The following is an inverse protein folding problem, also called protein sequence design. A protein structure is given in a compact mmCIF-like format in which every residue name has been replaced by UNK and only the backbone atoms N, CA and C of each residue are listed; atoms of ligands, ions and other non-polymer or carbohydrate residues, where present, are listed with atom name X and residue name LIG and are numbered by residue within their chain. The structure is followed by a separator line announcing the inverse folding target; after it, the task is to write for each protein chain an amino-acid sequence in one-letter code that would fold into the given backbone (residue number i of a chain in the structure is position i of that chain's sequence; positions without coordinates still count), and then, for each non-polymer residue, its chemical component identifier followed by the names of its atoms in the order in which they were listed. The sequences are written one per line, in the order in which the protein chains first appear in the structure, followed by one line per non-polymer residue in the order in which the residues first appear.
data_IF_101875907427
#
_entry.id   IF_101875907427
#
_cell.length_a   1.000
_cell.length_b   1.000
_cell.length_c   1.000
_cell.angle_alpha   90.00
_cell.angle_beta   90.00
_cell.angle_gamma   90.00
#
_symmetry.space_group_name_H-M   'P 1'
#
loop_
_entity.id
_entity.type
_entity.pdbx_description
1 polymer ?
#
# COMPACT_ATOMS: atom_id res chain seq x y z
N UNK A 1 2.70 -46.88 48.60
CA UNK A 1 2.36 -45.62 48.86
C UNK A 1 3.14 -44.73 48.70
N UNK A 2 3.40 -44.37 47.12
CA UNK A 2 4.88 -43.48 46.53
C UNK A 2 4.53 -42.00 47.48
N UNK A 3 5.34 -41.53 48.58
CA UNK A 3 5.97 -40.24 48.90
C UNK A 3 6.45 -39.53 47.70
N UNK A 4 4.97 -38.63 47.02
CA UNK A 4 4.76 -37.78 46.34
C UNK A 4 5.94 -36.55 47.12
N UNK A 5 7.34 -36.54 45.97
CA UNK A 5 8.16 -35.65 46.79
C UNK A 5 7.19 -34.30 46.55
N UNK A 6 7.24 -33.28 47.08
CA UNK A 6 6.93 -31.56 47.54
C UNK A 6 7.98 -31.18 46.03
N UNK A 7 7.62 -31.03 44.70
CA UNK A 7 8.38 -30.68 43.92
C UNK A 7 8.27 -28.83 43.99
N UNK A 8 8.89 -28.45 44.56
CA UNK A 8 8.93 -27.18 44.80
C UNK A 8 9.55 -26.33 43.53
N UNK A 9 8.67 -25.15 43.60
CA UNK A 9 8.79 -24.33 42.17
C UNK A 9 10.48 -23.54 42.67
N UNK A 10 11.09 -23.94 41.39
CA UNK A 10 12.42 -23.30 41.37
C UNK A 10 12.21 -21.48 41.19
N UNK A 11 11.14 -21.26 41.46
CA UNK A 11 10.73 -19.52 41.67
C UNK A 11 9.89 -19.05 42.68
N UNK A 12 10.23 -19.49 44.18
CA UNK A 12 10.31 -19.29 45.31
C UNK A 12 10.48 -17.84 45.59
N UNK A 13 10.05 -16.99 44.76
CA UNK A 13 9.89 -15.44 45.23
C UNK A 13 9.95 -14.75 46.78
N UNK A 14 11.37 -15.10 47.14
CA UNK A 14 11.63 -14.77 48.74
C UNK A 14 12.75 -13.87 48.90
N UNK A 15 13.30 -13.48 48.36
CA UNK A 15 14.52 -12.81 48.21
C UNK A 15 14.79 -11.38 49.27
N UNK A 16 13.24 -10.83 49.78
CA UNK A 16 13.29 -9.52 50.60
C UNK A 16 12.32 -9.63 51.06
N UNK A 17 12.81 -9.20 52.86
CA UNK A 17 11.74 -8.84 53.64
C UNK A 17 12.30 -7.67 54.32
N UNK A 18 11.33 -7.42 55.84
CA UNK A 18 11.32 -6.15 56.37
C UNK A 18 12.31 -6.24 57.55
N UNK A 19 13.09 -5.52 57.89
CA UNK A 19 13.78 -6.00 59.58
C UNK A 19 13.06 -5.00 60.47
N UNK A 20 12.73 -5.56 61.82
CA UNK A 20 12.40 -4.85 63.39
C UNK A 20 12.18 -3.68 63.02
N UNK A 21 12.81 -2.46 61.96
CA UNK A 21 12.55 -0.85 62.06
C UNK A 21 11.70 -1.48 60.58
N UNK A 22 10.98 -2.01 59.93
CA UNK A 22 10.49 -2.17 58.86
C UNK A 22 11.10 -1.18 57.91
N UNK A 23 12.90 -1.82 57.65
CA UNK A 23 13.77 -1.46 56.30
C UNK A 23 13.49 -2.62 55.51
N UNK A 24 13.77 -2.39 54.30
CA UNK A 24 13.44 -3.29 53.28
C UNK A 24 14.89 -3.98 53.29
N UNK A 25 14.83 -5.66 53.59
CA UNK A 25 16.40 -6.24 53.83
C UNK A 25 15.94 -7.39 52.21
N UNK A 26 17.16 -7.24 51.31
CA UNK A 26 17.55 -8.26 50.19
C UNK A 26 18.11 -9.60 50.99
N UNK A 27 18.26 -10.78 50.73
CA UNK A 27 18.59 -11.75 51.58
C UNK A 27 19.90 -11.98 51.34
N UNK A 28 20.53 -11.32 50.46
CA UNK A 28 22.20 -11.59 50.26
C UNK A 28 22.89 -9.80 51.18
N UNK A 29 21.96 -9.38 52.35
CA UNK A 29 22.87 -8.43 53.09
C UNK A 29 21.57 -9.04 54.82
N UNK A 30 20.66 -10.33 54.67
CA UNK A 30 20.90 -10.82 55.63
C UNK A 30 21.38 -11.70 56.44
N UNK A 31 21.11 -12.08 57.55
CA UNK A 31 21.78 -13.28 58.80
C UNK A 31 21.05 -14.34 58.61
N UNK A 32 21.57 -15.80 58.50
CA UNK A 32 20.97 -16.73 58.50
C UNK A 32 20.23 -17.26 59.67
N UNK A 33 18.92 -18.00 59.54
CA UNK A 33 17.99 -18.23 60.88
C UNK A 33 17.16 -16.70 61.22
N UNK A 34 16.67 -17.03 62.16
CA UNK A 34 15.49 -15.74 62.74
C UNK A 34 15.98 -14.63 63.84
N UNK A 35 16.48 -14.02 62.92
CA UNK A 35 17.03 -12.21 63.24
C UNK A 35 16.02 -11.30 62.92
N UNK A 36 14.59 -11.67 63.26
CA UNK A 36 13.75 -10.76 63.42
C UNK A 36 13.53 -9.95 61.55
N UNK A 37 13.28 -11.38 61.27
CA UNK A 37 12.78 -10.83 59.15
C UNK A 37 11.35 -10.86 59.49
N UNK A 38 10.19 -10.09 58.47
CA UNK A 38 9.12 -9.82 58.80
C UNK A 38 8.81 -9.85 56.74
N UNK A 39 7.66 -10.52 56.85
CA UNK A 39 6.97 -10.32 55.61
C UNK A 39 6.56 -9.01 55.01
N UNK A 40 6.80 -8.64 53.91
CA UNK A 40 6.21 -7.33 53.27
C UNK A 40 5.27 -6.92 53.00
N UNK A 41 4.47 -8.43 53.26
CA UNK A 41 2.86 -8.49 52.58
C UNK A 41 1.97 -8.86 53.63
N UNK A 42 2.41 -9.58 54.96
CA UNK A 42 1.72 -9.86 55.98
C UNK A 42 2.63 -9.60 57.17
N UNK A 43 3.35 -8.76 57.52
CA UNK A 43 4.28 -8.70 58.91
C UNK A 43 4.04 -9.86 59.46
N UNK A 44 4.21 -11.14 59.20
CA UNK A 44 4.31 -12.84 60.14
C UNK A 44 6.16 -12.87 59.55
N UNK A 45 6.53 -12.88 60.38
CA UNK A 45 8.10 -13.35 61.04
C UNK A 45 8.42 -14.71 60.12
N UNK A 46 10.04 -14.02 59.61
CA UNK A 46 10.02 -15.35 58.62
C UNK A 46 11.65 -15.20 58.73
N UNK A 47 12.14 -16.42 58.40
CA UNK A 47 13.49 -16.83 58.25
C UNK A 47 14.25 -16.82 57.01
N UNK A 48 15.44 -16.40 57.33
CA UNK A 48 16.60 -16.55 56.41
C UNK A 48 17.77 -17.56 56.05
N UNK A 49 17.05 -18.15 54.66
CA UNK A 49 17.63 -19.69 54.43
C UNK A 49 18.87 -19.36 53.62
N UNK A 50 20.44 -18.94 54.16
CA UNK A 50 21.23 -18.90 53.58
C UNK A 50 22.21 -19.87 53.44
N UNK A 51 22.26 -20.20 51.78
CA UNK A 51 23.09 -21.40 51.20
C UNK A 51 24.18 -20.98 50.56
N UNK A 52 25.37 -20.79 51.22
CA UNK A 52 26.78 -20.46 51.15
C UNK A 52 27.45 -21.36 50.56
N UNK A 53 27.13 -22.93 51.13
CA UNK A 53 27.94 -23.70 51.01
C UNK A 53 27.33 -24.77 49.68
N UNK A 54 26.20 -24.29 48.91
CA UNK A 54 26.00 -24.67 47.32
C UNK A 54 25.18 -24.11 46.54
N UNK A 55 26.47 -23.56 45.89
CA UNK A 55 26.59 -22.62 44.35
C UNK A 55 25.00 -22.82 43.61
N UNK A 56 24.54 -24.12 43.62
CA UNK A 56 23.43 -24.55 42.72
C UNK A 56 21.77 -24.05 43.45
N UNK A 57 22.11 -23.60 44.95
CA UNK A 57 21.28 -23.11 45.48
C UNK A 57 20.84 -21.97 45.93
N UNK A 58 20.35 -20.93 45.66
CA UNK A 58 20.02 -19.71 46.24
C UNK A 58 19.36 -19.51 47.66
N UNK A 59 19.66 -18.52 48.37
CA UNK A 59 19.29 -18.22 49.31
C UNK A 59 17.95 -17.33 49.44
N UNK A 60 17.32 -17.12 50.46
CA UNK A 60 15.63 -17.42 50.32
C UNK A 60 15.17 -16.93 51.81
N UNK A 61 14.27 -16.07 52.26
CA UNK A 61 13.07 -16.25 52.84
C UNK A 61 12.04 -16.70 53.32
N UNK A 62 11.89 -17.64 54.16
CA UNK A 62 10.71 -18.56 54.26
C UNK A 62 9.86 -18.19 55.56
N UNK A 63 8.59 -18.00 55.38
CA UNK A 63 7.63 -17.94 56.09
C UNK A 63 8.20 -19.27 57.34
N UNK A 64 8.07 -18.38 58.66
CA UNK A 64 8.20 -19.44 59.87
C UNK A 64 6.75 -20.76 59.65
N UNK A 65 6.78 -21.93 59.71
CA UNK A 65 5.48 -22.72 60.25
C UNK A 65 4.88 -21.81 61.56
N UNK A 66 3.78 -21.68 61.40
CA UNK A 66 3.31 -21.03 62.72
C UNK A 66 2.11 -22.55 62.38
N UNK A 67 1.86 -22.79 63.59
CA UNK A 67 0.58 -23.89 63.79
C UNK A 67 -0.89 -23.36 63.16
N UNK A 68 -1.21 -23.95 62.04
CA UNK A 68 -2.40 -23.51 61.43
C UNK A 68 -3.47 -23.14 62.69
N UNK A 69 -3.96 -22.10 63.04
CA UNK A 69 -5.39 -21.69 63.67
C UNK A 69 -6.32 -21.85 62.52
N UNK A 70 -7.32 -22.58 63.02
CA UNK A 70 -8.04 -22.81 62.21
C UNK A 70 -8.93 -21.34 61.60
N UNK A 71 -8.80 -20.87 60.43
CA UNK A 71 -9.06 -20.11 59.86
C UNK A 71 -8.35 -18.74 59.17
N UNK A 72 -6.45 -19.12 59.28
CA UNK A 72 -5.77 -18.43 58.52
C UNK A 72 -5.66 -18.64 57.17
N UNK A 73 -5.71 -17.36 56.58
CA UNK A 73 -5.87 -17.33 55.30
C UNK A 73 -3.99 -17.27 54.62
N UNK A 74 -3.64 -17.86 54.07
CA UNK A 74 -2.27 -18.13 53.10
C UNK A 74 -1.57 -16.43 53.02
N UNK A 75 -0.52 -16.17 52.84
CA UNK A 75 0.17 -14.82 52.13
C UNK A 75 0.38 -14.86 51.09
N UNK A 76 -0.67 -13.96 50.33
CA UNK A 76 -0.77 -13.61 49.03
C UNK A 76 0.63 -12.74 48.25
N UNK A 77 1.21 -12.35 49.04
CA UNK A 77 2.63 -11.39 48.41
C UNK A 77 3.44 -11.95 47.50
N UNK A 78 3.68 -11.14 46.19
CA UNK A 78 4.78 -11.34 45.35
C UNK A 78 5.73 -10.32 45.11
N UNK A 79 7.06 -11.16 45.73
CA UNK A 79 8.33 -10.24 45.56
C UNK A 79 8.49 -9.58 44.14
N UNK A 80 7.91 -10.28 43.07
CA UNK A 80 8.02 -9.71 41.55
C UNK A 80 7.19 -8.48 41.66
N UNK A 81 5.86 -8.14 41.75
CA UNK A 81 4.90 -7.14 41.87
C UNK A 81 5.49 -6.09 42.68
N UNK A 82 6.04 -6.23 44.16
CA UNK A 82 6.90 -6.03 44.62
C UNK A 82 8.10 -4.90 44.07
N UNK A 83 8.63 -5.40 43.54
CA UNK A 83 9.85 -5.06 42.14
C UNK A 83 9.81 -4.00 41.49
N UNK A 84 8.76 -4.40 40.93
CA UNK A 84 7.94 -4.02 39.45
C UNK A 84 7.45 -2.50 40.30
N UNK A 85 6.71 -2.50 41.03
CA UNK A 85 6.63 -1.56 42.33
C UNK A 85 7.66 -0.45 42.69
N UNK A 86 8.56 -0.82 43.00
CA UNK A 86 9.91 -0.23 43.53
C UNK A 86 10.47 0.20 41.88
N UNK A 87 10.54 -0.02 40.96
CA UNK A 87 10.85 0.16 39.99
C UNK A 87 10.53 1.42 39.31
N UNK A 88 8.83 1.29 39.25
CA UNK A 88 8.28 2.86 38.95
C UNK A 88 8.67 3.36 39.81
N UNK A 89 8.60 3.94 41.30
CA UNK A 89 9.24 4.60 42.19
C UNK A 89 10.27 5.16 41.70
N UNK A 90 11.27 4.35 41.47
CA UNK A 90 12.53 4.77 41.02
C UNK A 90 12.56 5.60 39.76
N UNK A 91 12.22 4.55 38.87
CA UNK A 91 11.95 5.13 37.53
C UNK A 91 11.14 7.14 37.53
N UNK A 92 10.34 7.35 38.71
CA UNK A 92 9.84 8.72 39.05
C UNK A 92 10.74 9.47 39.23
N UNK A 93 10.98 8.94 40.18
CA UNK A 93 12.25 10.02 40.91
C UNK A 93 13.49 10.15 40.23
N UNK A 94 14.36 9.53 39.13
CA UNK A 94 15.35 9.32 38.26
C UNK A 94 15.30 9.90 37.54
N UNK A 95 13.50 9.76 37.03
CA UNK A 95 13.38 10.26 35.42
C UNK A 95 14.25 10.48 33.85
N UNK A 96 15.19 9.38 34.47
CA UNK A 96 16.20 9.04 33.69
C UNK A 96 16.45 7.47 33.28
N UNK A 97 17.07 6.80 31.84
CA UNK A 97 17.01 5.24 31.84
C UNK A 97 18.35 5.48 30.25
N UNK A 98 19.29 4.82 30.23
CA UNK A 98 19.98 4.46 29.43
C UNK A 98 19.38 3.26 28.77
N UNK A 99 19.29 3.76 27.39
CA UNK A 99 18.82 2.97 26.17
C UNK A 99 19.26 1.91 25.22
N UNK A 100 19.78 0.74 25.08
CA UNK A 100 20.99 0.19 24.09
C UNK A 100 20.86 0.80 22.91
N UNK A 101 22.33 0.66 22.30
CA UNK A 101 22.07 1.19 20.76
C UNK A 101 21.47 0.43 19.69
N UNK A 102 20.67 1.29 18.88
CA UNK A 102 19.43 0.68 17.91
C UNK A 102 20.47 0.36 16.47
N UNK A 103 20.03 -0.99 16.30
CA UNK A 103 21.05 -1.66 14.99
C UNK A 103 19.77 -1.86 14.30
N UNK A 104 20.35 -2.02 13.12
CA UNK A 104 19.10 -2.24 11.97
C UNK A 104 19.88 -3.98 11.61
N UNK A 105 19.11 -4.79 11.55
CA UNK A 105 19.74 -5.65 11.21
C UNK A 105 19.64 -5.90 9.31
N UNK A 106 19.56 -6.50 8.72
CA UNK A 106 19.56 -7.26 7.24
C UNK A 106 18.62 -8.29 7.68
N UNK A 107 17.55 -8.55 6.43
CA UNK A 107 16.40 -9.44 6.51
C UNK A 107 16.93 -11.21 6.74
N UNK A 108 18.20 -11.12 5.73
CA UNK A 108 18.58 -12.19 5.57
C UNK A 108 19.99 -12.17 6.25
N UNK A 109 20.65 -13.43 6.69
CA UNK A 109 21.90 -13.27 7.50
C UNK A 109 23.09 -13.16 5.95
N UNK A 110 22.72 -13.47 4.94
CA UNK A 110 23.51 -13.09 3.77
C UNK A 110 23.61 -11.97 3.60
N UNK A 111 22.69 -10.87 3.84
CA UNK A 111 22.53 -9.60 3.09
C UNK A 111 23.36 -8.56 3.93
N UNK A 112 24.69 -9.25 4.43
CA UNK A 112 25.79 -8.09 5.50
C UNK A 112 25.83 -8.19 6.50
N UNK A 113 26.55 -7.07 7.33
CA UNK A 113 26.54 -7.63 8.88
C UNK A 113 25.54 -6.12 9.07
N UNK A 114 25.16 -6.69 10.68
CA UNK A 114 24.11 -4.90 11.71
C UNK A 114 24.91 -3.49 11.18
N UNK A 115 24.11 -3.04 11.07
CA UNK A 115 24.25 -1.51 10.75
C UNK A 115 23.82 -1.08 12.44
N UNK A 116 25.05 -0.41 12.67
CA UNK A 116 24.91 0.67 13.97
C UNK A 116 24.00 1.55 13.06
N UNK A 117 22.84 2.29 13.74
CA UNK A 117 22.08 3.32 13.46
C UNK A 117 22.22 4.12 14.53
N UNK A 118 22.24 4.08 15.94
CA UNK A 118 22.40 4.78 17.11
C UNK A 118 23.27 4.46 18.39
N UNK A 119 24.21 5.16 18.70
CA UNK A 119 24.69 4.30 20.11
C UNK A 119 23.61 4.51 21.27
N UNK A 120 23.91 3.80 22.50
CA UNK A 120 23.23 3.78 23.20
C UNK A 120 23.27 5.43 24.14
N UNK A 121 22.20 5.57 24.73
CA UNK A 121 22.10 6.71 25.10
C UNK A 121 21.49 6.96 26.42
N UNK A 122 21.18 8.21 27.23
CA UNK A 122 19.81 8.30 28.00
C UNK A 122 19.17 8.84 27.49
N UNK A 123 17.83 8.52 27.65
CA UNK A 123 16.50 9.17 27.41
C UNK A 123 16.18 9.67 29.15
N UNK A 124 15.73 11.28 28.83
CA UNK A 124 15.40 11.98 30.07
C UNK A 124 14.25 12.33 29.86
N UNK A 125 13.11 12.00 30.89
CA UNK A 125 11.79 12.65 30.73
C UNK A 125 11.40 13.77 31.95
N UNK A 126 10.65 14.75 31.16
CA UNK A 126 10.43 15.77 32.12
C UNK A 126 9.54 15.20 33.38
N UNK A 127 8.30 14.64 32.58
CA UNK A 127 7.11 13.53 33.62
C UNK A 127 7.64 12.27 33.13
N UNK A 128 7.46 11.69 34.78
CA UNK A 128 7.01 9.84 34.05
C UNK A 128 5.81 9.49 34.49
N UNK A 129 4.85 8.34 33.74
CA UNK A 129 3.58 8.04 35.03
C UNK A 129 3.38 6.38 34.45
N UNK A 130 3.06 5.98 35.53
CA UNK A 130 2.49 4.25 35.45
C UNK A 130 1.20 4.01 35.14
N UNK A 131 0.41 4.52 34.93
CA UNK A 131 -0.91 4.45 34.51
C UNK A 131 -1.79 5.02 33.80
N UNK A 132 -0.54 5.28 32.81
CA UNK A 132 -1.38 6.19 31.10
C UNK A 132 -1.56 4.94 30.52
N UNK A 133 -3.16 5.19 29.91
CA UNK A 133 -3.12 4.11 28.75
C UNK A 133 -3.39 4.83 27.48
N UNK A 134 -3.40 4.05 26.39
CA UNK A 134 -3.07 4.60 25.00
C UNK A 134 -4.50 3.68 24.43
N UNK A 135 -5.24 4.38 23.64
CA UNK A 135 -6.43 4.14 22.42
C UNK A 135 -6.17 4.61 21.38
N UNK A 136 -7.66 3.76 20.38
CA UNK A 136 -7.91 4.59 19.24
C UNK A 136 -9.05 4.78 19.41
N UNK A 137 -8.93 6.61 18.97
CA UNK A 137 -10.71 6.92 18.64
C UNK A 137 -11.31 6.94 17.74
N UNK A 138 -12.48 7.36 17.29
CA UNK A 138 -13.25 6.57 16.18
C UNK A 138 -12.69 7.20 15.25
N UNK A 139 -11.83 8.28 14.77
CA UNK A 139 -11.42 8.47 13.46
C UNK A 139 -10.05 8.05 13.22
N UNK A 140 -9.35 6.87 14.29
CA UNK A 140 -8.08 6.18 14.07
C UNK A 140 -7.30 6.81 14.56
N UNK A 141 -7.17 7.77 14.82
CA UNK A 141 -5.96 8.53 16.08
C UNK A 141 -5.86 8.44 17.19
N UNK A 142 -4.73 7.96 17.45
CA UNK A 142 -4.35 7.46 18.96
C UNK A 142 -3.99 8.61 20.06
N UNK A 143 -4.84 8.54 21.22
CA UNK A 143 -5.10 9.04 22.41
C UNK A 143 -4.51 8.45 23.44
N UNK A 144 -4.06 9.23 24.76
CA UNK A 144 -3.57 8.61 25.84
C UNK A 144 -4.13 9.90 26.61
N UNK A 145 -4.31 8.76 28.15
CA UNK A 145 -4.66 9.65 29.20
C UNK A 145 -5.13 8.51 30.12
N UNK A 146 -5.50 9.14 31.70
CA UNK A 146 -5.38 8.18 32.49
C UNK A 146 -6.99 7.91 32.25
N UNK A 147 -7.47 6.53 33.03
CA UNK A 147 -8.29 5.64 32.88
C UNK A 147 -9.62 6.42 33.38
N UNK A 148 -9.86 7.55 33.98
CA UNK A 148 -11.31 8.19 34.49
C UNK A 148 -11.86 9.23 33.36
N UNK A 149 -11.65 8.96 32.11
CA UNK A 149 -12.01 9.68 31.29
C UNK A 149 -12.46 9.09 30.22
N UNK A 150 -12.65 7.70 30.03
CA UNK A 150 -12.76 7.23 29.13
C UNK A 150 -14.17 6.15 28.74
N UNK A 151 -15.11 7.26 28.27
CA UNK A 151 -16.55 6.80 28.20
C UNK A 151 -16.82 5.74 27.01
N UNK A 152 -16.01 5.18 25.71
CA UNK A 152 -16.81 4.63 25.27
C UNK A 152 -15.27 3.51 24.35
N UNK A 153 -13.98 3.27 24.66
CA UNK A 153 -12.77 3.02 23.71
C UNK A 153 -12.29 1.82 24.72
N UNK A 154 -12.02 0.58 24.31
CA UNK A 154 -10.90 -0.09 24.62
C UNK A 154 -9.71 0.01 24.09
N UNK A 155 -9.15 -0.11 25.78
CA UNK A 155 -7.27 0.17 25.71
C UNK A 155 -6.83 -0.36 24.74
N UNK A 156 -5.93 0.04 23.81
CA UNK A 156 -4.96 -0.69 22.86
C UNK A 156 -3.66 -1.44 23.71
N UNK A 157 -3.16 -0.06 24.59
CA UNK A 157 -2.09 -1.04 25.31
C UNK A 157 -2.12 -0.17 26.76
N UNK A 158 -1.22 -0.25 27.73
CA UNK A 158 -0.95 0.18 29.15
C UNK A 158 0.26 -0.54 29.62
N UNK A 159 0.93 0.67 29.07
CA UNK A 159 2.09 0.45 29.62
C UNK A 159 2.71 0.55 31.32
N UNK A 160 3.80 -0.14 31.74
CA UNK A 160 4.22 -0.18 32.98
C UNK A 160 4.83 1.42 33.35
N UNK A 161 5.42 1.98 32.47
CA UNK A 161 5.76 3.11 32.37
C UNK A 161 6.22 4.11 31.66
N UNK A 162 5.39 4.90 31.23
CA UNK A 162 5.62 6.02 30.06
C UNK A 162 6.46 7.29 30.63
N UNK A 163 7.34 7.77 29.66
CA UNK A 163 8.05 8.87 29.61
C UNK A 163 7.31 10.33 28.92
N UNK A 164 7.62 10.81 29.11
CA UNK A 164 7.23 12.28 28.52
C UNK A 164 8.17 13.40 28.91
N UNK A 165 8.06 13.93 27.62
CA UNK A 165 9.10 15.48 27.42
C UNK A 165 8.39 16.20 28.35
N UNK A 166 9.13 17.84 28.02
CA UNK A 166 9.02 18.92 28.31
C UNK A 166 7.07 19.28 27.62
N UNK A 167 6.77 19.35 26.63
CA UNK A 167 5.67 19.27 25.91
C UNK A 167 4.11 18.44 26.32
N UNK A 168 5.10 17.58 27.17
CA UNK A 168 3.48 16.54 27.29
C UNK A 168 3.24 15.13 26.47
N UNK A 169 4.58 15.47 25.46
CA UNK A 169 4.67 14.08 24.70
C UNK A 169 4.94 12.85 24.88
N UNK A 170 4.40 11.36 24.81
CA UNK A 170 5.14 10.09 25.26
C UNK A 170 6.46 10.07 24.42
N UNK A 171 7.64 10.05 25.23
CA UNK A 171 8.62 9.58 24.55
C UNK A 171 9.70 8.27 24.06
N UNK A 172 9.45 7.46 25.52
CA UNK A 172 9.47 5.94 25.54
C UNK A 172 8.69 5.19 26.72
N UNK A 173 7.67 4.27 25.76
CA UNK A 173 7.31 3.07 26.57
C UNK A 173 8.08 2.35 27.71
N UNK A 174 7.71 1.47 28.17
CA UNK A 174 8.84 0.55 29.23
C UNK A 174 7.56 -0.38 29.78
N UNK A 175 7.94 -1.48 29.57
CA UNK A 175 6.96 -2.52 29.71
C UNK A 175 8.44 -3.63 30.85
N UNK A 176 7.66 -3.96 32.09
CA UNK A 176 8.53 -4.84 32.73
C UNK A 176 8.01 -6.59 31.92
N UNK A 177 9.44 -7.12 32.26
CA UNK A 177 9.13 -8.67 32.07
C UNK A 177 10.02 -9.35 32.50
N UNK A 178 9.27 -10.79 32.59
CA UNK A 178 10.08 -11.81 33.20
C UNK A 178 11.61 -12.14 32.17
N UNK A 179 11.31 -12.49 31.28
CA UNK A 179 11.69 -12.66 30.14
C UNK A 179 11.91 -11.76 29.07
N UNK A 180 12.72 -11.64 27.99
CA UNK A 180 12.63 -10.37 26.80
C UNK A 180 11.54 -10.94 25.68
N UNK A 181 10.45 -11.53 25.81
CA UNK A 181 9.47 -12.05 24.91
C UNK A 181 8.17 -11.93 25.41
N UNK A 182 8.20 -10.60 24.53
CA UNK A 182 6.47 -10.22 24.23
C UNK A 182 5.47 -10.90 23.85
N UNK A 183 4.71 -10.79 24.23
CA UNK A 183 3.46 -11.55 23.18
C UNK A 183 3.05 -11.12 21.79
N UNK A 184 2.96 -11.97 20.88
CA UNK A 184 3.11 -11.82 19.35
C UNK A 184 1.63 -10.52 19.40
N UNK A 185 0.94 -10.51 19.78
CA UNK A 185 -0.45 -9.65 19.90
C UNK A 185 0.19 -8.11 20.25
N UNK A 186 0.51 -7.84 21.37
CA UNK A 186 1.15 -6.72 21.96
C UNK A 186 2.34 -6.39 20.63
N UNK A 187 3.30 -7.11 20.13
CA UNK A 187 3.99 -6.12 19.34
C UNK A 187 3.23 -5.98 18.26
N UNK A 188 2.31 -5.95 17.86
CA UNK A 188 1.34 -5.44 16.61
C UNK A 188 0.84 -4.21 17.40
N UNK A 189 0.43 -3.97 18.12
CA UNK A 189 0.12 -3.42 18.86
C UNK A 189 1.43 -1.83 18.84
N UNK A 190 2.36 -2.47 19.36
CA UNK A 190 3.49 -1.61 19.66
C UNK A 190 3.53 -0.76 17.89
N UNK A 191 3.73 -1.82 17.16
CA UNK A 191 4.01 -0.70 15.85
C UNK A 191 3.13 -0.46 15.23
N UNK A 192 1.99 -0.71 15.97
CA UNK A 192 0.51 0.54 15.88
C UNK A 192 0.72 1.62 16.37
N UNK A 193 1.19 1.87 17.31
CA UNK A 193 1.31 3.26 17.80
C UNK A 193 2.56 3.93 17.67
N UNK A 194 3.88 3.22 16.94
CA UNK A 194 4.54 3.95 16.95
C UNK A 194 5.59 4.43 17.88
N UNK A 195 5.32 4.13 19.01
CA UNK A 195 6.23 4.97 20.57
C UNK A 195 7.33 4.28 20.37
N UNK A 196 8.20 5.12 20.61
CA UNK A 196 9.95 4.04 21.19
C UNK A 196 9.35 3.34 22.08
N UNK A 197 9.69 2.04 22.30
CA UNK A 197 9.14 1.01 23.66
C UNK A 197 10.51 0.08 23.78
N UNK A 198 10.74 0.29 25.29
CA UNK A 198 11.65 -1.05 25.43
C UNK A 198 11.06 -1.70 26.65
N UNK A 199 11.54 -3.22 26.55
CA UNK A 199 11.73 -4.13 27.59
C UNK A 199 12.78 -3.83 28.66
N UNK A 200 12.09 -4.51 29.72
CA UNK A 200 13.41 -4.23 31.24
C UNK A 200 13.38 -5.44 31.71
N UNK A 201 14.42 -6.41 32.54
CA UNK A 201 14.52 -7.36 33.20
C UNK A 201 15.18 -6.86 34.82
N UNK A 202 13.50 -6.62 35.20
CA UNK A 202 14.14 -5.84 37.04
C UNK A 202 14.72 -7.11 37.43
N UNK A 203 15.99 -6.54 37.99
CA UNK A 203 17.00 -7.50 38.44
C UNK A 203 16.36 -7.98 40.00
N UNK A 204 16.62 -9.12 40.50
CA UNK A 204 16.44 -9.93 41.76
C UNK A 204 17.31 -9.35 42.40
N UNK A 205 17.32 -7.94 43.49
CA UNK A 205 19.05 -7.69 43.65
C UNK A 205 18.24 -6.42 44.49
N UNK A 206 18.88 -5.88 45.29
CA UNK A 206 18.72 -4.62 46.53
C UNK A 206 17.94 -3.49 45.64
N UNK A 207 17.50 -2.20 46.58
CA UNK A 207 16.94 -1.29 45.56
C UNK A 207 17.96 -0.44 45.14
N UNK A 208 18.95 -0.46 45.43
CA UNK A 208 20.36 0.31 45.06
C UNK A 208 20.35 -0.20 43.57
N UNK A 209 20.69 -1.77 43.43
CA UNK A 209 21.10 -2.58 42.35
C UNK A 209 19.99 -2.52 41.43
N UNK A 210 18.80 -2.28 41.58
CA UNK A 210 17.46 -2.09 40.87
C UNK A 210 17.46 -0.61 40.09
N UNK A 211 17.99 0.57 40.72
CA UNK A 211 18.19 1.64 40.56
C UNK A 211 19.90 1.81 39.31
N UNK A 212 20.93 1.29 39.76
CA UNK A 212 22.09 1.12 39.05
C UNK A 212 21.65 0.35 37.40
N UNK A 213 21.08 -0.49 37.59
CA UNK A 213 20.19 -1.48 36.24
C UNK A 213 19.51 -0.36 35.54
N UNK A 214 19.28 1.11 35.63
CA UNK A 214 18.40 1.86 34.73
C UNK A 214 19.73 2.66 34.00
N UNK A 215 20.72 2.62 34.48
CA UNK A 215 22.50 3.19 34.33
C UNK A 215 22.67 2.12 33.15
N UNK A 216 22.01 0.84 33.15
CA UNK A 216 23.20 0.04 32.17
C UNK A 216 22.02 -0.51 31.16
N UNK A 217 22.78 -0.91 30.08
CA UNK A 217 21.94 -1.93 28.98
C UNK A 217 21.80 -2.98 29.44
N UNK A 218 22.48 -4.15 29.90
CA UNK A 218 22.34 -5.23 29.94
C UNK A 218 20.85 -5.89 30.19
N UNK A 219 19.75 -5.36 30.52
CA UNK A 219 18.83 -5.99 30.87
C UNK A 219 17.72 -5.25 30.37
N UNK A 220 17.84 -4.17 29.30
CA UNK A 220 17.26 -3.36 28.72
C UNK A 220 17.02 -3.83 27.13
N UNK A 221 16.09 -3.76 26.40
CA UNK A 221 16.03 -4.31 25.27
C UNK A 221 15.07 -3.85 24.29
N UNK A 222 15.46 -2.97 23.17
CA UNK A 222 14.08 -2.60 22.54
C UNK A 222 13.52 -3.34 21.50
N UNK A 223 11.98 -2.69 21.92
CA UNK A 223 10.46 -3.80 21.24
C UNK A 223 10.18 -3.51 20.28
N UNK A 224 10.11 -1.68 20.23
CA UNK A 224 9.78 -0.90 19.03
C UNK A 224 11.15 -0.38 19.05
N UNK A 225 11.55 0.52 18.20
CA UNK A 225 12.47 1.81 18.01
C UNK A 225 12.09 2.49 16.36
N UNK A 226 11.53 3.90 16.27
CA UNK A 226 10.86 4.02 15.07
C UNK A 226 12.09 4.70 14.40
N UNK A 227 13.35 4.92 14.44
CA UNK A 227 14.33 4.88 13.67
C UNK A 227 14.84 3.67 13.01
N UNK A 228 14.94 2.81 13.59
CA UNK A 228 14.76 1.21 13.51
C UNK A 228 14.22 0.90 12.67
N UNK A 229 12.71 1.18 12.33
CA UNK A 229 11.75 0.89 11.95
C UNK A 229 11.36 1.46 10.07
N UNK A 230 11.45 2.83 10.33
CA UNK A 230 11.72 3.74 8.94
C UNK A 230 12.66 3.39 8.37
N UNK A 231 14.24 3.39 8.69
CA UNK A 231 15.36 2.82 8.14
C UNK A 231 15.49 1.64 7.25
N UNK A 232 15.39 2.04 5.90
CA UNK A 232 15.86 0.72 4.81
C UNK A 232 17.25 0.10 4.98
N UNK A 233 17.54 -1.28 5.42
CA UNK A 233 18.80 -1.53 4.87
C UNK A 233 18.98 -1.85 3.74
N UNK A 234 19.80 -1.03 3.62
CA UNK A 234 21.20 -0.83 2.09
C UNK A 234 22.63 -1.28 2.61
N UNK A 235 22.71 -2.47 1.82
CA UNK A 235 24.39 -3.00 2.16
C UNK A 235 25.14 -2.29 0.51
N UNK A 236 25.96 -1.80 1.45
CA UNK A 236 27.37 -1.18 0.15
C UNK A 236 28.27 -1.94 0.58
N UNK A 237 28.88 -2.49 -0.31
CA UNK A 237 29.93 -3.52 0.07
C UNK A 237 31.47 -2.08 0.00
N UNK A 238 31.93 -2.30 1.35
CA UNK A 238 32.71 -1.64 1.26
C UNK A 238 33.83 -2.44 2.82
N UNK A 239 35.31 -2.43 1.92
CA UNK A 239 35.89 -3.17 2.92
C UNK A 239 36.31 -2.04 3.76
N UNK A 240 36.47 -3.00 5.52
CA UNK A 240 36.67 -2.66 6.46
C UNK A 240 35.61 -2.29 7.42
N UNK A 241 34.86 -3.35 8.08
CA UNK A 241 33.92 -2.56 8.97
C UNK A 241 34.79 -3.24 10.20
N UNK A 242 34.54 -2.37 11.37
CA UNK A 242 34.56 -3.10 12.89
C UNK A 242 33.23 -3.70 13.35
N UNK A 243 33.27 -4.65 13.32
CA UNK A 243 32.17 -5.63 13.47
C UNK A 243 32.22 -5.38 14.75
N UNK A 244 30.00 -5.66 15.06
CA UNK A 244 29.76 -5.76 15.96
C UNK A 244 29.67 -7.07 16.48
N UNK A 245 29.82 -7.59 17.34
CA UNK A 245 30.44 -9.00 17.82
C UNK A 245 28.59 -9.67 17.97
N UNK A 246 29.18 -10.96 17.85
CA UNK A 246 28.10 -11.82 17.51
C UNK A 246 26.44 -11.44 18.42
N UNK A 247 25.40 -11.86 17.26
CA UNK A 247 24.50 -11.83 17.66
C UNK A 247 23.38 -12.48 18.75
N UNK A 248 22.65 -12.10 19.15
CA UNK A 248 21.45 -12.69 20.07
C UNK A 248 20.58 -12.61 18.87
N UNK A 249 19.94 -14.29 19.02
CA UNK A 249 18.74 -15.02 17.82
C UNK A 249 17.43 -14.54 18.48
N UNK A 250 17.48 -14.15 19.48
CA UNK A 250 16.23 -13.83 20.00
C UNK A 250 15.74 -12.27 19.65
N UNK A 251 16.53 -11.44 19.35
CA UNK A 251 16.48 -9.93 18.51
C UNK A 251 16.13 -10.34 17.40
N UNK A 252 17.09 -11.34 16.21
CA UNK A 252 16.60 -11.37 14.93
C UNK A 252 15.22 -12.22 14.53
N UNK A 253 15.08 -13.05 15.52
CA UNK A 253 13.54 -13.48 15.61
C UNK A 253 12.17 -12.76 16.02
N UNK A 254 12.66 -11.90 16.78
CA UNK A 254 11.48 -10.17 16.96
C UNK A 254 11.99 -9.26 15.54
N UNK A 255 13.07 -9.27 15.09
CA UNK A 255 12.84 -8.67 13.59
C UNK A 255 12.20 -9.29 12.22
N UNK A 256 12.21 -10.61 12.05
CA UNK A 256 11.31 -11.73 10.79
C UNK A 256 10.02 -11.22 11.28
N UNK A 257 9.37 -10.12 10.78
CA UNK A 257 7.97 -9.97 10.48
C UNK A 257 7.15 -11.10 9.65
N UNK A 258 6.47 -12.09 10.82
CA UNK A 258 5.41 -13.00 10.52
C UNK A 258 4.81 -12.95 9.07
N UNK A 259 4.26 -13.43 8.46
CA UNK A 259 3.35 -13.47 7.71
C UNK A 259 2.24 -12.64 7.70
N UNK A 260 1.28 -13.78 9.19
CA UNK A 260 0.75 -13.08 10.08
C UNK A 260 0.67 -11.80 10.33
N UNK A 261 1.58 -11.01 10.96
CA UNK A 261 2.02 -9.84 11.17
C UNK A 261 1.97 -8.77 10.17
N UNK A 262 2.21 -9.17 8.88
CA UNK A 262 2.38 -8.22 7.51
C UNK A 262 0.52 -8.43 7.10
N UNK A 263 -0.04 -9.48 7.34
CA UNK A 263 -1.23 -9.59 6.97
C UNK A 263 -1.95 -8.81 7.81
N UNK A 264 -2.28 -9.03 9.21
CA UNK A 264 -2.69 -7.87 10.12
C UNK A 264 -2.24 -6.63 10.08
N UNK A 265 -0.86 -6.34 9.69
CA UNK A 265 -0.56 -4.47 8.80
C UNK A 265 -1.36 -3.84 8.07
N UNK A 266 -1.40 -5.23 6.79
CA UNK A 266 -2.26 -4.51 5.74
C UNK A 266 -3.89 -4.55 5.70
N UNK A 267 -4.44 -5.51 6.75
CA UNK A 267 -5.72 -4.76 7.42
C UNK A 267 -6.56 -3.94 8.12
N UNK A 268 -4.95 -3.43 8.80
CA UNK A 268 -5.30 -2.58 9.66
C UNK A 268 -5.22 -1.25 9.22
N UNK A 269 -3.86 -0.89 7.86
CA UNK A 269 -4.05 0.10 6.84
C UNK A 269 -5.49 -0.36 6.12
N UNK A 270 -6.19 -1.02 5.45
CA UNK A 270 -7.51 -0.94 4.84
C UNK A 270 -8.43 -0.82 5.64
N UNK A 271 -8.35 -1.28 7.36
CA UNK A 271 -9.46 -0.46 8.24
C UNK A 271 -9.59 1.01 8.42
N UNK A 272 -8.35 1.78 8.70
CA UNK A 272 -8.13 2.75 8.60
C UNK A 272 -8.08 4.12 7.80
N UNK A 273 -8.31 3.36 6.64
CA UNK A 273 -8.55 3.86 5.50
C UNK A 273 -10.12 3.91 5.02
N UNK A 274 -10.80 2.51 5.49
CA UNK A 274 -12.22 2.40 5.63
C UNK A 274 -12.79 3.43 6.76
N UNK A 275 -12.32 3.71 7.85
CA UNK A 275 -12.89 4.31 8.71
C UNK A 275 -12.72 6.07 8.39
N UNK A 276 -11.54 6.25 7.44
CA UNK A 276 -11.69 7.45 7.38
C UNK A 276 -12.69 7.40 5.90
N UNK A 277 -12.80 7.27 5.09
CA UNK A 277 -13.35 7.23 3.86
C UNK A 277 -15.36 7.54 4.64
N UNK A 278 -15.59 5.93 5.39
CA UNK A 278 -16.84 6.00 5.89
C UNK A 278 -16.87 7.02 7.23
N UNK A 279 -16.15 7.77 7.31
CA UNK A 279 -16.14 9.53 8.33
C UNK A 279 -17.27 9.92 7.86
N UNK A 280 -17.99 11.01 8.69
CA UNK A 280 -18.99 12.03 8.48
C UNK A 280 -18.49 12.74 7.59
N UNK A 281 -17.34 13.44 7.46
CA UNK A 281 -16.70 14.51 6.71
C UNK A 281 -16.58 13.86 5.31
N UNK A 282 -16.26 12.91 4.90
CA UNK A 282 -16.04 12.26 3.71
C UNK A 282 -17.53 12.22 3.01
N UNK A 283 -18.44 11.82 3.93
CA UNK A 283 -20.05 11.27 3.50
C UNK A 283 -20.58 12.76 2.50
N UNK A 284 -20.35 13.87 3.93
CA UNK A 284 -20.97 14.98 3.69
C UNK A 284 -20.22 15.46 1.98
N UNK A 285 -18.64 15.54 1.99
CA UNK A 285 -18.19 15.67 0.98
C UNK A 285 -18.70 14.96 -0.58
N UNK A 286 -18.94 13.99 -0.13
CA UNK A 286 -19.09 13.09 -1.73
C UNK A 286 -20.76 13.50 -1.67
N UNK A 287 -21.52 13.52 -0.91
CA UNK A 287 -23.26 14.19 -1.27
C UNK A 287 -23.16 15.96 -2.04
N UNK A 288 -22.32 16.28 -1.28
CA UNK A 288 -21.94 18.07 -1.89
C UNK A 288 -21.53 17.49 -3.42
N UNK A 289 -20.79 17.20 -3.98
CA UNK A 289 -20.19 16.75 -5.33
C UNK A 289 -21.36 16.34 -6.28
N UNK A 290 -21.94 14.74 -5.59
CA UNK A 290 -23.02 14.24 -6.08
C UNK A 290 -23.96 15.67 -6.69
N UNK A 291 -24.96 16.04 -5.54
CA UNK A 291 -25.58 17.45 -5.65
C UNK A 291 -24.95 18.22 -6.66
N UNK A 292 -24.04 18.34 -7.09
CA UNK A 292 -23.04 19.59 -8.15
C UNK A 292 -23.30 19.10 -9.31
N UNK A 293 -22.93 17.48 -9.69
CA UNK A 293 -22.79 17.30 -10.60
C UNK A 293 -24.00 17.08 -11.33
N UNK A 294 -25.19 16.17 -10.34
CA UNK A 294 -26.49 16.52 -10.81
C UNK A 294 -27.05 18.05 -11.17
N UNK A 295 -26.81 18.90 -10.56
CA UNK A 295 -27.02 20.26 -11.10
C UNK A 295 -26.73 20.75 -12.19
N UNK A 296 -25.34 20.61 -12.09
CA UNK A 296 -24.90 20.69 -13.81
C UNK A 296 -25.16 19.67 -15.06
N UNK A 297 -25.18 18.75 -15.01
CA UNK A 297 -25.89 17.91 -15.68
C UNK A 297 -27.90 18.33 -16.24
N UNK A 298 -28.48 18.85 -15.12
CA UNK A 298 -29.62 19.34 -15.23
C UNK A 298 -29.43 21.28 -16.31
N UNK A 299 -28.68 21.45 -16.07
CA UNK A 299 -28.29 22.98 -16.37
C UNK A 299 -28.05 22.88 -18.02
N UNK A 300 -26.71 21.52 -18.26
CA UNK A 300 -26.51 21.28 -19.43
C UNK A 300 -27.52 20.79 -20.74
N UNK A 301 -28.77 20.07 -19.91
CA UNK A 301 -29.99 19.38 -20.88
C UNK A 301 -30.88 20.52 -21.22
N UNK A 302 -31.03 21.41 -19.94
CA UNK A 302 -31.80 23.01 -20.19
C UNK A 302 -31.27 23.22 -21.43
N UNK A 303 -29.60 23.63 -21.21
CA UNK A 303 -29.18 24.28 -22.56
C UNK A 303 -28.88 23.94 -24.16
N UNK A 304 -28.96 22.80 -23.90
CA UNK A 304 -28.93 22.03 -25.02
C UNK A 304 -30.40 22.28 -25.62
N UNK A 305 -31.51 21.99 -25.27
CA UNK A 305 -32.72 22.69 -25.45
C UNK A 305 -32.95 23.95 -25.56
N UNK A 306 -32.16 24.58 -25.30
CA UNK A 306 -32.34 26.06 -25.79
C UNK A 306 -31.67 26.23 -26.86
N UNK A 307 -30.55 25.67 -26.89
CA UNK A 307 -29.33 25.36 -28.70
C UNK A 307 -30.58 24.92 -29.21
N UNK A 308 -31.14 23.69 -29.76
CA UNK A 308 -32.28 23.36 -30.15
C UNK A 308 -33.41 24.02 -30.37
N UNK A 309 -34.11 24.78 -29.85
CA UNK A 309 -34.93 25.79 -29.81
C UNK A 309 -34.79 26.86 -30.79
N UNK A 310 -33.14 27.42 -30.43
CA UNK A 310 -32.99 28.22 -31.02
C UNK A 310 -32.34 27.93 -32.64
N UNK A 311 -31.63 26.98 -33.50
CA UNK A 311 -31.47 26.46 -34.07
C UNK A 311 -32.67 25.78 -34.96
N UNK A 312 -34.41 25.79 -34.35
CA UNK A 312 -35.35 25.61 -34.94
C UNK A 312 -35.99 26.87 -35.67
N UNK A 313 -36.05 27.70 -34.63
CA UNK A 313 -36.74 29.60 -35.10
C UNK A 313 -35.67 30.04 -36.22
N UNK A 314 -34.10 29.46 -36.00
CA UNK A 314 -33.11 30.09 -37.08
C UNK A 314 -33.52 29.10 -38.67
N UNK A 315 -34.06 28.03 -38.75
CA UNK A 315 -34.61 27.10 -39.44
C UNK A 315 -35.70 27.40 -40.49
N UNK A 316 -36.33 27.83 -39.15
CA UNK A 316 -37.76 28.14 -39.68
C UNK A 316 -37.64 29.88 -40.78
N UNK A 317 -37.20 30.96 -40.20
CA UNK A 317 -36.93 32.29 -40.66
C UNK A 317 -36.21 32.05 -41.60
N UNK A 318 -35.17 31.46 -41.79
CA UNK A 318 -34.20 31.07 -42.98
C UNK A 318 -35.14 30.44 -44.04
N UNK A 319 -35.89 29.05 -44.01
CA UNK A 319 -36.67 28.49 -44.84
C UNK A 319 -38.08 29.77 -45.47
N UNK A 320 -38.80 30.66 -44.57
CA UNK A 320 -39.62 31.47 -44.30
C UNK A 320 -39.44 32.43 -45.67
N UNK A 321 -37.99 32.86 -45.26
CA UNK A 321 -37.47 34.03 -46.09
C UNK A 321 -37.08 33.42 -48.03
N UNK A 322 -36.79 32.25 -47.97
CA UNK A 322 -36.56 31.77 -49.33
C UNK A 322 -37.58 31.02 -49.80
N UNK A 323 -38.87 30.64 -49.29
CA UNK A 323 -39.90 29.97 -50.08
C UNK A 323 -40.63 30.41 -50.84
N UNK A 324 -40.73 31.96 -51.42
CA UNK A 324 -41.00 32.17 -52.39
C UNK A 324 -40.42 32.29 -53.52
N UNK A 325 -38.71 32.77 -52.91
CA UNK A 325 -37.92 32.25 -54.38
C UNK A 325 -38.10 30.95 -54.65
N UNK A 326 -38.08 30.01 -53.52
CA UNK A 326 -38.26 28.49 -54.33
C UNK A 326 -39.06 28.27 -55.03
N UNK A 327 -40.17 28.71 -54.98
CA UNK A 327 -41.61 28.63 -55.83
C UNK A 327 -41.61 29.50 -57.02
N UNK A 328 -40.64 30.53 -57.10
CA UNK A 328 -40.27 31.00 -58.75
C UNK A 328 -39.39 30.23 -59.30
N UNK A 329 -38.43 29.94 -58.62
CA UNK A 329 -37.59 28.57 -59.67
C UNK A 329 -38.42 27.53 -60.11
N UNK A 330 -39.42 26.62 -59.00
CA UNK A 330 -39.74 25.50 -59.49
C UNK A 330 -41.00 25.92 -60.80
N UNK A 331 -42.07 26.99 -60.44
CA UNK A 331 -42.61 27.72 -61.58
C UNK A 331 -41.31 27.64 -62.96
N UNK A 332 -40.47 28.12 -62.66
CA UNK A 332 -39.43 28.42 -63.81
C UNK A 332 -39.22 27.17 -64.49
N UNK A 333 -38.82 26.32 -63.70
CA UNK A 333 -38.07 24.89 -64.26
C UNK A 333 -39.52 24.01 -65.12
N UNK A 334 -40.85 24.24 -64.43
CA UNK A 334 -42.26 23.85 -65.16
C UNK A 334 -42.12 24.15 -66.35
N UNK A 335 -41.75 26.00 -66.47
CA UNK A 335 -42.18 26.64 -67.87
C UNK A 335 -41.04 26.45 -68.89
N UNK A 336 -39.56 26.16 -68.46
CA UNK A 336 -38.26 25.53 -68.93
C UNK A 336 -38.73 24.51 -69.57
N UNK A 337 -39.23 23.41 -68.89
CA UNK A 337 -39.75 22.16 -69.26
C UNK A 337 -40.24 21.98 -70.35
N UNK A 338 -41.31 22.66 -70.41
CA UNK A 338 -42.89 22.87 -71.37
C UNK A 338 -42.57 23.12 -72.85
N UNK A 339 -41.82 24.27 -72.65
CA UNK A 339 -40.97 24.69 -74.08
C UNK A 339 -39.66 23.57 -74.18
N UNK A 340 -39.20 23.50 -73.53
CA UNK A 340 -37.93 22.31 -74.42
C UNK A 340 -38.75 20.98 -74.85
N UNK A 341 -40.29 20.69 -74.55
CA UNK A 341 -40.72 19.61 -75.36
C UNK A 341 -41.79 19.60 -76.11
N UNK A 342 -42.30 21.25 -75.95
CA UNK A 342 -42.16 22.14 -77.30
C UNK A 342 -42.03 22.00 -78.56
N UNK A 343 -40.42 22.60 -78.54
CA UNK A 343 -39.17 22.52 -79.95
C UNK A 343 -39.23 20.89 -79.78
N UNK A 344 -38.82 20.38 -78.93
CA UNK A 344 -38.40 19.19 -79.32
C UNK A 344 -39.87 18.58 -80.27
N UNK A 345 -41.03 18.64 -79.95
CA UNK A 345 -41.86 17.92 -80.65
C UNK A 345 -42.26 19.12 -82.23
N UNK A 346 -42.01 19.98 -82.42
CA UNK A 346 -41.50 20.72 -83.34
C UNK A 346 -40.64 20.73 -84.36
N UNK A 347 -39.52 19.86 -83.93
CA UNK A 347 -38.33 19.65 -84.39
C UNK A 347 -38.54 18.48 -84.78
N UNK A 348 -38.76 17.89 -83.85
CA UNK A 348 -39.24 15.87 -84.34
C UNK A 348 -40.63 15.78 -85.39
N UNK A 349 -41.18 17.06 -86.01
CA UNK A 349 -42.40 17.00 -86.76
C UNK A 349 -41.76 17.87 -87.67
N UNK A 350 -40.93 18.27 -87.89
CA UNK A 350 -40.25 19.01 -89.04
C UNK A 350 -39.25 17.80 -89.28
N UNK A 351 -38.15 17.37 -89.17
CA UNK A 351 -37.85 16.82 -89.43
C UNK A 351 -38.33 15.34 -89.93
N UNK A 352 -39.20 15.20 -89.90
CA UNK A 352 -40.53 13.79 -90.55
C UNK A 352 -40.93 14.75 -91.86
N UNK A 353 -41.11 15.79 -91.54
CA UNK A 353 -41.53 16.29 -92.82
C UNK A 353 -40.29 16.05 -93.99
N UNK A 354 -39.13 16.43 -93.47
CA UNK A 354 -37.86 16.12 -94.50
C UNK A 354 -37.99 14.59 -95.13
N UNK A 355 -37.92 14.11 -93.95
CA UNK A 355 -37.62 12.51 -93.87
C UNK A 355 -38.89 11.77 -95.23
N UNK A 356 -39.73 12.53 -94.89
CA UNK A 356 -41.17 12.46 -96.13
C UNK A 356 -40.81 12.63 -97.84
N UNK A 357 -40.11 14.31 -97.14
CA UNK A 357 -40.05 14.63 -98.84
C UNK A 357 -38.53 13.96 -99.34
N UNK A 358 -37.89 12.87 -98.83
CA UNK A 358 -37.08 12.48 -99.12
C UNK A 358 -37.18 11.18 -99.53
N UNK A 359 -38.46 10.51 -98.89
CA UNK A 359 -38.82 9.03 -100.00
C UNK A 359 -39.08 9.33 -101.21
N UNK A 360 -39.90 10.75 -101.11
CA UNK A 360 -40.10 11.16 -102.28
C UNK A 360 -39.72 11.46 -103.68
N UNK A 361 -38.06 11.76 -103.33
CA UNK A 361 -37.15 11.90 -104.50
C UNK A 361 -36.07 10.63 -104.12
N UNK A 362 -36.69 9.62 -105.30
CA UNK A 362 -35.53 8.27 -105.07
C UNK A 362 -35.06 8.82 -106.80
N UNK A 363 -33.60 8.39 -106.83
CA UNK A 363 -32.72 8.56 -107.98
C UNK A 363 -31.91 6.94 -107.92
N UNK A 364 -31.75 6.14 -108.77
CA UNK A 364 -31.29 4.88 -108.90
C UNK A 364 -29.74 4.93 -108.24
N UNK A 365 -29.03 5.57 -107.44
CA UNK A 365 -27.75 5.41 -106.94
C UNK A 365 -27.04 4.62 -106.11
N UNK A 366 -27.88 3.80 -105.32
CA UNK A 366 -27.34 3.19 -104.14
C UNK A 366 -27.07 1.43 -104.45
N UNK A 367 -27.02 1.35 -105.70
CA UNK A 367 -26.44 -0.19 -105.84
C UNK A 367 -25.18 -0.33 -106.68
N UNK A 368 -24.57 0.44 -106.68
CA UNK A 368 -23.23 0.43 -107.56
C UNK A 368 -22.14 0.73 -106.59
N UNK A 369 -22.41 1.29 -105.79
CA UNK A 369 -21.43 1.68 -104.30
C UNK A 369 -21.01 -0.06 -103.19
N UNK A 370 -21.86 -0.85 -103.23
CA UNK A 370 -21.80 -1.94 -102.74
C UNK A 370 -20.71 -3.18 -103.21
N UNK A 371 -20.84 -3.03 -104.55
CA UNK A 371 -20.06 -4.09 -105.86
C UNK A 371 -18.29 -3.25 -105.68
N UNK A 372 -18.15 -2.01 -105.62
CA UNK A 372 -16.96 -0.70 -105.82
C UNK A 372 -16.34 -1.53 -104.06
N UNK A 373 -16.86 -1.57 -102.85
CA UNK A 373 -16.54 -1.94 -101.93
C UNK A 373 -15.99 -3.40 -101.85
N UNK A 374 -16.96 -4.05 -102.54
CA UNK A 374 -15.94 -5.56 -102.38
C UNK A 374 -14.98 -5.60 -103.48
N UNK A 375 -15.02 -5.20 -103.91
CA UNK A 375 -13.63 -5.32 -105.18
C UNK A 375 -12.27 -4.87 -104.37
N UNK A 376 -11.98 -3.31 -103.92
CA UNK A 376 -11.66 -2.83 -102.63
C UNK A 376 -11.23 -4.07 -102.17
N UNK A 377 -12.13 -4.78 -101.25
CA UNK A 377 -11.73 -5.33 -99.92
C UNK A 377 -10.83 -6.82 -100.35
N UNK A 378 -11.22 -7.12 -101.86
CA UNK A 378 -10.13 -8.04 -102.44
C UNK A 378 -8.88 -7.67 -102.76
N UNK A 379 -8.57 -6.56 -103.55
CA UNK A 379 -7.64 -6.16 -103.64
C UNK A 379 -6.93 -5.50 -102.38
N UNK A 380 -7.04 -5.27 -101.60
CA UNK A 380 -6.61 -4.81 -100.27
C UNK A 380 -5.88 -6.21 -99.48
N UNK A 381 -6.82 -7.44 -99.62
CA UNK A 381 -6.31 -8.53 -99.21
C UNK A 381 -5.37 -9.15 -100.24
N UNK A 382 -5.02 -8.63 -101.30
CA UNK A 382 -4.22 -8.90 -102.44
C UNK A 382 -3.01 -8.84 -102.06
N UNK A 383 -3.12 -7.72 -101.68
CA UNK A 383 -1.28 -6.50 -101.33
C UNK A 383 -1.05 -7.12 -99.77
N UNK A 384 -2.04 -7.67 -99.21
CA UNK A 384 -1.37 -8.17 -98.38
C UNK A 384 -0.68 -9.22 -98.03
N UNK A 385 -0.94 -9.86 -99.12
CA UNK A 385 -0.31 -11.59 -99.59
C UNK A 385 0.98 -11.36 -99.95
N UNK A 386 0.84 -10.16 -100.95
CA UNK A 386 2.23 -9.73 -101.89
C UNK A 386 3.17 -8.89 -101.18
N UNK A 387 2.98 -8.59 -99.99
CA UNK A 387 3.97 -8.13 -98.89
C UNK A 387 4.38 -9.21 -97.67
N UNK A 388 3.86 -10.35 -97.84
CA UNK A 388 4.22 -11.14 -97.12
C UNK A 388 5.06 -12.06 -97.64
N UNK A 389 5.03 -12.54 -99.25
CA UNK A 389 5.90 -13.13 -99.60
C UNK A 389 7.32 -11.91 -100.21
N UNK A 390 7.10 -10.79 -100.48
CA UNK A 390 8.38 -9.71 -100.41
C UNK A 390 8.85 -10.27 -99.17
N UNK A 391 8.37 -10.07 -97.95
CA UNK A 391 9.63 -10.55 -96.90
C UNK A 391 10.19 -11.58 -96.52
N UNK A 392 9.22 -13.09 -96.70
CA UNK A 392 9.63 -13.63 -97.13
C UNK A 392 11.38 -14.27 -98.26
N UNK A 393 10.79 -13.38 -99.38
CA UNK A 393 11.80 -13.53 -100.00
C UNK A 393 13.21 -12.78 -100.11
N UNK A 394 13.04 -11.54 -99.30
CA UNK A 394 13.91 -10.51 -98.97
C UNK A 394 15.09 -11.44 -97.47
N UNK A 395 14.08 -12.49 -96.82
CA UNK A 395 14.84 -12.99 -95.58
C UNK A 395 15.82 -13.96 -96.34
N UNK A 396 15.53 -14.98 -97.30
CA UNK A 396 16.09 -15.66 -98.03
C UNK A 396 17.38 -15.03 -99.03
N UNK A 397 17.42 -13.68 -99.23
CA UNK A 397 18.68 -13.34 -99.84
C UNK A 397 19.54 -12.39 -98.65
N UNK A 398 18.90 -12.56 -97.22
CA UNK A 398 19.73 -11.62 -95.90
C UNK A 398 20.46 -12.93 -95.72
N UNK A 399 20.16 -14.64 -96.49
CA UNK A 399 20.41 -15.33 -95.47
C UNK A 399 21.86 -16.01 -96.85
N UNK A 400 21.36 -15.93 -98.28
CA UNK A 400 21.90 -15.82 -99.12
C UNK A 400 23.32 -15.18 -98.98
N UNK A 401 23.62 -14.00 -99.02
CA UNK A 401 24.14 -12.94 -98.55
C UNK A 401 24.93 -13.21 -97.59
N UNK A 402 24.96 -13.73 -96.37
CA UNK A 402 25.91 -14.57 -95.17
C UNK A 402 26.46 -15.18 -95.36
N UNK A 403 25.75 -16.55 -96.25
CA UNK A 403 26.44 -17.68 -96.58
C UNK A 403 27.31 -17.29 -97.97
N UNK A 404 27.53 -16.08 -98.80
CA UNK A 404 28.75 -15.50 -99.56
C UNK A 404 29.70 -15.30 -99.03
N UNK A 405 29.17 -14.36 -97.26
CA UNK A 405 30.12 -13.88 -96.72
C UNK A 405 31.57 -14.82 -96.19
N UNK A 406 30.67 -15.76 -95.76
CA UNK A 406 31.09 -17.42 -95.40
C UNK A 406 31.89 -17.66 -96.32
N UNK A 407 32.24 -17.84 -97.53
CA UNK A 407 33.11 -18.30 -98.50
C UNK A 407 34.13 -17.18 -98.82
N UNK A 408 34.04 -15.80 -98.67
CA UNK A 408 35.80 -15.28 -98.41
C UNK A 408 36.29 -14.86 -97.59
N UNK A 409 36.12 -16.07 -96.60
CA UNK A 409 37.48 -16.25 -95.49
C UNK A 409 37.86 -17.29 -95.31
#
# INVERSE_FOLDING_TARGET
MFIVGKRYEAEANNDWAQDKAKNHLYIDDAISGRKGYYCIGCDKEMEAVIKKKNPNHRSYFRHVPVVKSNGEAPCTFSNQEYRETLAKDILQRIKEIKVPSVIKYPLNESDGPPKLLKRAEYINATKVSSNVIFYEDVDGSIKYGNYQKLDCNEPLLKPDVTFFNEIGFPVLLIEFVTKHKLDKEKNIILRKLQFDTVSIIIPKVSPQGIEDNFSSTKRIKWQYNGLEAKTTYRHIPSGSYRGVSEVDELQRRIYRESYNCRKARINNVIRRIGKCVQSEQFGKSEEYLNSEVTGLEELIKIERKGLESMEGRFREEVFGKFAEQEKEIESGERKLQQTKTDLEGRYFAKKREIDDASESHKPEGINISRNQRAEIKKFEEGLRRNKHDILELNFEIERLEREIESFEK
#
